data_IF_404408068773
#
_entry.id   IF_404408068773
#
_cell.length_a   1.000
_cell.length_b   1.000
_cell.length_c   1.000
_cell.angle_alpha   90.00
_cell.angle_beta   90.00
_cell.angle_gamma   90.00
#
_symmetry.space_group_name_H-M   'P 1'
#
loop_
_entity.id
_entity.type
_entity.pdbx_description
1 polymer ?
#
# COMPACT_ATOMS: atom_id res chain seq x y z
N UNK A 1 6.69 3.45 6.59
CA UNK A 1 6.53 1.98 6.40
C UNK A 1 7.34 1.36 5.82
N UNK A 2 8.23 2.14 4.77
CA UNK A 2 9.07 1.56 4.34
C UNK A 2 8.88 0.57 3.33
N UNK A 3 7.97 0.94 2.57
CA UNK A 3 8.07 0.47 0.86
C UNK A 3 8.52 0.84 -0.28
N UNK A 4 9.23 0.06 -0.83
CA UNK A 4 10.35 0.70 -2.01
C UNK A 4 9.64 -0.44 -3.06
N UNK A 5 10.09 0.25 -4.40
CA UNK A 5 9.67 -0.69 -5.50
C UNK A 5 10.57 -1.58 -5.59
N UNK A 6 10.07 -3.01 -5.55
CA UNK A 6 10.71 -3.91 -5.64
C UNK A 6 10.91 -4.30 -7.23
N UNK A 7 9.55 -4.18 -8.21
CA UNK A 7 9.25 -4.82 -9.46
C UNK A 7 8.24 -3.77 -10.13
N UNK A 8 8.68 -3.30 -11.80
CA UNK A 8 7.14 -3.11 -11.80
C UNK A 8 7.25 -3.66 -13.24
N UNK A 9 6.10 -4.24 -13.69
CA UNK A 9 5.10 -4.76 -14.94
C UNK A 9 4.39 -4.21 -15.51
N UNK A 10 4.56 -3.62 -16.85
CA UNK A 10 3.68 -2.83 -18.15
C UNK A 10 2.89 -1.74 -16.59
N UNK A 11 1.27 -1.60 -16.30
CA UNK A 11 1.15 -0.68 -15.48
C UNK A 11 1.00 -1.20 -13.80
N UNK A 12 1.67 -1.68 -13.95
CA UNK A 12 1.45 -2.78 -12.19
C UNK A 12 3.00 -3.00 -11.57
N UNK A 13 2.98 -1.89 -10.15
CA UNK A 13 4.20 -1.77 -9.48
C UNK A 13 3.87 -3.10 -8.62
N UNK A 14 4.96 -3.57 -7.75
CA UNK A 14 4.98 -4.15 -6.71
C UNK A 14 6.21 -3.33 -5.65
N UNK A 15 5.38 -3.41 -4.58
CA UNK A 15 5.78 -2.89 -3.29
C UNK A 15 6.54 -3.44 -2.38
N UNK A 16 7.43 -3.80 -1.41
CA UNK A 16 8.19 -4.36 -0.44
C UNK A 16 8.34 -3.73 0.46
N UNK A 17 8.23 -4.45 1.69
CA UNK A 17 8.78 -3.72 3.34
C UNK A 17 8.86 -5.08 3.59
N UNK A 18 10.22 -4.85 4.76
CA UNK A 18 11.09 -5.50 5.47
C UNK A 18 10.66 -5.30 6.95
N UNK A 19 9.69 -3.67 6.93
CA UNK A 19 9.26 -3.39 8.77
C UNK A 19 8.28 -4.03 8.70
N UNK A 20 8.38 -4.64 10.06
CA UNK A 20 7.54 -5.29 10.46
C UNK A 20 7.20 -6.90 10.07
N UNK A 21 7.74 -7.64 9.63
CA UNK A 21 7.97 -8.70 8.21
C UNK A 21 7.73 -8.39 7.06
N UNK A 22 8.09 -9.30 6.46
CA UNK A 22 8.23 -9.32 4.87
C UNK A 22 7.13 -9.05 4.68
N UNK A 23 6.12 -7.64 3.51
CA UNK A 23 5.29 -7.86 2.81
C UNK A 23 5.07 -7.26 1.61
N UNK A 24 4.16 -7.52 0.42
CA UNK A 24 3.97 -7.08 -0.75
C UNK A 24 2.87 -6.70 -1.22
N UNK A 25 2.91 -6.03 -1.48
CA UNK A 25 1.55 -5.30 -2.78
C UNK A 25 1.65 -4.77 -4.18
N UNK A 26 0.92 -5.21 -4.66
CA UNK A 26 1.18 -4.78 -6.00
C UNK A 26 -0.26 -3.71 -6.05
N UNK A 27 0.26 -2.39 -6.41
CA UNK A 27 -0.41 -1.48 -7.06
C UNK A 27 -0.83 -0.98 -8.48
N UNK A 28 -1.82 -0.51 -8.95
CA UNK A 28 -1.95 0.56 -10.58
C UNK A 28 -0.94 1.02 -10.58
N UNK A 29 -0.08 1.46 -11.37
CA UNK A 29 0.70 2.75 -11.71
C UNK A 29 -0.01 3.86 -12.65
N UNK A 30 -1.39 4.33 -12.06
CA UNK A 30 -1.89 4.96 -13.32
C UNK A 30 -3.16 5.82 -12.18
N UNK A 31 -3.07 7.18 -12.48
CA UNK A 31 -3.98 8.37 -11.47
C UNK A 31 -5.13 8.74 -12.78
N UNK A 32 -6.51 8.66 -12.09
CA UNK A 32 -7.14 8.23 -11.13
C UNK A 32 -6.70 6.77 -10.53
N UNK A 33 -6.82 6.59 -9.13
CA UNK A 33 -7.33 5.66 -9.06
C UNK A 33 -8.72 5.08 -8.31
N UNK A 34 -9.44 3.94 -9.07
CA UNK A 34 -10.95 4.11 -8.30
C UNK A 34 -10.71 4.08 -6.99
N UNK A 35 -11.58 4.46 -6.32
CA UNK A 35 -12.38 5.02 -4.62
C UNK A 35 -11.82 3.34 -3.86
N UNK A 36 -12.54 2.16 -4.97
CA UNK A 36 -12.58 0.58 -4.52
C UNK A 36 -10.96 0.53 -4.40
N UNK A 37 -10.56 0.38 -5.26
CA UNK A 37 -8.81 -0.03 -5.52
C UNK A 37 -8.09 0.90 -4.38
N UNK A 38 -8.14 1.89 -4.19
CA UNK A 38 -7.53 2.95 -2.93
C UNK A 38 -7.71 1.89 -1.61
N UNK A 39 -9.48 1.77 -1.48
CA UNK A 39 -9.51 1.28 -0.17
C UNK A 39 -8.47 -0.21 0.03
N UNK A 40 -8.82 -0.75 -0.79
CA UNK A 40 -8.46 -2.30 -1.05
C UNK A 40 -6.75 -1.88 -0.74
N UNK A 41 -6.07 -1.22 -1.37
CA UNK A 41 -4.77 -0.84 -1.02
C UNK A 41 -4.30 -0.94 0.37
N UNK A 42 -5.01 0.39 0.47
CA UNK A 42 -5.27 0.84 2.63
C UNK A 42 -5.40 -0.21 3.47
N UNK A 43 -6.64 -1.11 3.77
CA UNK A 43 -6.80 -2.03 4.06
C UNK A 43 -5.75 -3.02 3.98
N UNK A 44 -5.02 -3.46 3.14
CA UNK A 44 -4.15 -4.46 2.71
C UNK A 44 -2.66 -4.01 3.80
N UNK A 45 -2.61 -2.34 3.61
CA UNK A 45 -1.47 -2.20 4.29
C UNK A 45 -1.67 -2.38 5.58
N UNK A 46 -2.93 -1.53 6.32
CA UNK A 46 -3.48 -1.62 7.55
C UNK A 46 -3.58 -2.89 8.20
N UNK A 47 -3.61 -3.70 7.38
CA UNK A 47 -3.86 -5.21 8.11
C UNK A 47 -2.37 -5.81 8.64
N UNK A 48 -1.40 -5.40 7.42
CA UNK A 48 -0.11 -5.96 7.56
C UNK A 48 0.65 -5.25 8.97
N UNK A 49 0.36 -3.82 9.17
CA UNK A 49 0.76 -3.11 10.14
C UNK A 49 0.11 -3.35 11.74
N UNK A 50 -0.61 -4.19 11.52
CA UNK A 50 -1.92 -4.05 12.66
C UNK A 50 -2.24 -2.86 13.20
N UNK A 51 -2.94 -1.79 11.86
CA UNK A 51 -3.46 -0.41 12.42
C UNK A 51 -4.82 -0.47 12.18
N UNK A 52 -5.27 -0.12 12.95
CA UNK A 52 -7.31 0.49 12.12
C UNK A 52 -6.89 1.32 10.92
N UNK A 53 -7.95 1.72 10.24
CA UNK A 53 -7.73 2.52 8.98
C UNK A 53 -7.22 3.61 9.33
N UNK A 54 -8.41 4.61 10.17
CA UNK A 54 -8.58 5.89 10.73
C UNK A 54 -6.82 6.21 11.07
N UNK A 55 -6.07 5.43 11.67
CA UNK A 55 -4.55 5.51 11.98
C UNK A 55 -4.23 5.67 10.72
N UNK A 56 -4.00 4.35 10.16
CA UNK A 56 -3.25 4.38 8.81
C UNK A 56 -3.21 6.06 8.10
N UNK A 57 -4.77 6.50 7.83
CA UNK A 57 -4.88 7.78 7.41
C UNK A 57 -3.92 8.98 7.65
N UNK A 58 -4.31 8.65 9.15
CA UNK A 58 -3.89 9.63 9.47
C UNK A 58 -1.87 10.07 9.71
N UNK A 59 -1.21 8.88 9.51
CA UNK A 59 -0.32 8.84 9.46
C UNK A 59 0.35 9.15 7.75
N UNK A 60 -0.34 8.75 7.33
CA UNK A 60 -0.20 9.32 5.50
C UNK A 60 -0.31 10.66 5.11
N UNK A 61 -1.18 11.01 5.77
CA UNK A 61 -1.56 12.78 5.19
C UNK A 61 -2.20 13.76 6.17
N UNK A 62 -1.72 13.61 7.54
CA UNK A 62 -1.11 14.48 8.54
C UNK A 62 0.63 14.41 8.78
#
# INVERSE_FOLDING_TARGET
MGYEVSHQTGSHIRLTTQEQGEHHITIPAHNPLKVGTLNAILKNVANHLKLEREELISLLFE
#
